data_IF_698878104244
#
_entry.id   IF_698878104244
#
_cell.length_a   1.000
_cell.length_b   1.000
_cell.length_c   1.000
_cell.angle_alpha   90.00
_cell.angle_beta   90.00
_cell.angle_gamma   90.00
#
_symmetry.space_group_name_H-M   'P 1'
#
loop_
_entity.id
_entity.type
_entity.pdbx_description
1 polymer ?
#
# COMPACT_ATOMS: atom_id res chain seq x y z
N UNK A 1 3.53 -19.22 -2.25
CA UNK A 1 3.12 -17.81 -1.25
C UNK A 1 4.04 -16.93 -2.45
N UNK A 2 3.53 -15.80 -3.42
CA UNK A 2 4.10 -15.01 -4.24
C UNK A 2 5.67 -14.24 -3.99
N UNK A 3 6.63 -14.62 -4.34
CA UNK A 3 7.11 -13.73 -3.78
C UNK A 3 7.94 -12.42 -4.57
N UNK A 4 7.88 -11.68 -4.29
CA UNK A 4 8.33 -10.55 -5.47
C UNK A 4 9.09 -10.68 -6.01
N UNK A 5 10.35 -11.39 -5.48
CA UNK A 5 11.67 -11.85 -6.68
C UNK A 5 10.83 -12.58 -8.13
N UNK A 6 9.87 -12.64 -7.71
CA UNK A 6 8.76 -13.68 -9.33
C UNK A 6 8.54 -12.47 -9.86
N UNK A 7 7.91 -11.60 -9.53
CA UNK A 7 7.79 -10.86 -10.90
C UNK A 7 8.14 -10.02 -11.71
N UNK A 8 9.72 -9.60 -11.24
CA UNK A 8 11.06 -9.19 -11.28
C UNK A 8 11.32 -10.30 -12.69
N UNK A 9 11.16 -11.58 -12.75
CA UNK A 9 11.75 -12.01 -13.83
C UNK A 9 10.84 -11.89 -15.25
N UNK A 10 9.62 -11.58 -15.11
CA UNK A 10 8.74 -11.50 -16.22
C UNK A 10 8.45 -10.07 -16.62
N UNK A 11 8.79 -8.97 -16.06
CA UNK A 11 8.39 -7.99 -16.29
C UNK A 11 9.12 -6.72 -15.79
N UNK A 12 9.45 -5.32 -16.33
CA UNK A 12 10.11 -3.95 -15.67
C UNK A 12 9.17 -3.60 -14.68
N UNK A 13 9.05 -3.61 -13.46
CA UNK A 13 8.85 -3.31 -12.43
C UNK A 13 9.49 -2.83 -11.24
N UNK A 14 8.44 -1.88 -10.39
CA UNK A 14 9.21 -1.15 -9.23
C UNK A 14 8.36 -2.14 -8.32
N UNK A 15 8.94 -3.20 -7.20
CA UNK A 15 7.74 -3.66 -6.36
C UNK A 15 8.29 -3.17 -4.98
N UNK A 16 7.43 -2.41 -4.38
CA UNK A 16 6.77 -1.55 -3.22
C UNK A 16 6.31 -2.76 -2.22
N UNK A 17 7.25 -2.59 -1.04
CA UNK A 17 6.60 -3.90 0.22
C UNK A 17 6.38 -2.81 1.01
N UNK A 18 5.78 -2.67 2.39
CA UNK A 18 5.55 -1.57 3.54
C UNK A 18 5.04 -2.34 4.56
N UNK A 19 5.22 -1.47 5.91
CA UNK A 19 4.22 -2.24 6.75
C UNK A 19 3.44 -0.66 7.38
N UNK A 20 2.24 -1.52 8.02
CA UNK A 20 1.46 -0.93 8.35
C UNK A 20 0.90 -0.91 9.84
N UNK A 21 0.28 -0.29 10.63
CA UNK A 21 -0.15 -0.76 12.03
C UNK A 21 -1.41 -1.91 11.90
N UNK A 22 -1.17 -2.46 12.78
CA UNK A 22 -2.50 -3.66 12.60
C UNK A 22 -2.83 -3.61 14.11
N UNK A 23 -3.91 -4.86 14.43
CA UNK A 23 -4.74 -4.72 15.50
C UNK A 23 -5.40 -3.81 16.12
N UNK A 24 -5.37 -3.42 17.27
CA UNK A 24 -5.09 -2.44 18.29
C UNK A 24 -4.61 -1.12 18.18
N UNK A 25 -3.63 -1.25 17.39
CA UNK A 25 -2.53 0.10 16.95
C UNK A 25 -2.76 0.84 15.69
N UNK A 26 -3.67 0.42 14.97
CA UNK A 26 -4.19 0.62 13.84
C UNK A 26 -5.50 0.52 13.30
N UNK A 27 -6.23 -0.51 14.20
CA UNK A 27 -7.93 -0.15 13.87
C UNK A 27 -8.59 -0.31 15.07
N UNK A 28 -8.49 0.24 16.46
CA UNK A 28 -8.98 0.44 17.67
C UNK A 28 -10.16 1.59 16.84
N UNK A 29 -11.01 1.69 17.02
CA UNK A 29 -12.35 2.23 17.29
C UNK A 29 -12.76 3.28 18.62
N UNK A 30 -12.59 3.75 18.44
CA UNK A 30 -12.94 5.18 19.72
C UNK A 30 -14.19 5.78 19.61
N UNK A 31 -14.88 5.31 18.19
CA UNK A 31 -16.11 6.22 18.01
C UNK A 31 -15.42 7.25 17.08
N UNK A 32 -14.32 7.79 16.93
CA UNK A 32 -13.71 9.07 15.76
C UNK A 32 -13.25 8.66 14.58
N UNK A 33 -12.89 9.72 13.35
CA UNK A 33 -12.75 9.56 12.31
C UNK A 33 -11.54 8.86 12.05
N UNK A 34 -10.64 8.96 13.50
CA UNK A 34 -9.24 8.47 13.38
C UNK A 34 -9.74 7.04 12.99
N UNK A 35 -9.10 5.89 11.96
CA UNK A 35 -8.33 4.89 11.72
C UNK A 35 -6.86 5.14 11.17
N UNK A 36 -6.10 4.66 12.15
CA UNK A 36 -4.30 5.31 11.39
C UNK A 36 -3.77 4.07 10.77
N UNK A 37 -4.34 2.93 10.82
CA UNK A 37 -3.78 1.41 10.15
C UNK A 37 -3.95 1.78 8.35
N UNK A 38 -5.20 2.60 8.03
CA UNK A 38 -5.68 2.94 6.79
C UNK A 38 -4.97 4.28 6.75
N UNK A 39 -4.64 4.89 7.18
CA UNK A 39 -3.66 6.68 7.13
C UNK A 39 -2.43 6.04 6.68
N UNK A 40 -1.69 5.44 7.72
CA UNK A 40 -0.53 4.50 6.95
C UNK A 40 -0.15 3.93 5.95
N UNK A 41 -1.40 3.43 5.59
CA UNK A 41 -1.68 3.33 3.23
C UNK A 41 -1.95 4.11 2.82
N UNK A 42 -2.27 4.86 3.16
CA UNK A 42 -2.43 6.53 2.50
C UNK A 42 -1.36 6.81 2.60
N UNK A 43 -0.50 7.02 4.20
CA UNK A 43 0.74 7.85 3.32
C UNK A 43 2.03 7.38 2.73
N UNK A 44 1.72 5.97 2.74
CA UNK A 44 2.66 5.31 1.72
C UNK A 44 2.43 5.47 0.25
N UNK A 45 1.24 5.67 -0.44
CA UNK A 45 0.73 6.00 -1.30
C UNK A 45 0.95 7.43 -1.85
N UNK A 46 1.15 8.46 -0.82
CA UNK A 46 1.59 10.02 -1.16
C UNK A 46 3.19 9.74 -0.90
N UNK A 47 4.13 8.98 -0.30
CA UNK A 47 5.07 8.81 -0.28
C UNK A 47 5.75 8.14 -1.85
N UNK A 48 5.06 7.30 -2.31
CA UNK A 48 4.83 6.99 -3.56
C UNK A 48 5.20 7.86 -4.53
N UNK A 49 3.97 8.55 -4.84
CA UNK A 49 3.83 9.57 -5.56
C UNK A 49 4.96 10.84 -5.74
N UNK A 50 5.05 11.08 -4.49
CA UNK A 50 6.14 12.17 -4.17
C UNK A 50 7.90 11.79 -4.33
N UNK A 51 8.16 10.42 -4.35
CA UNK A 51 9.61 9.46 -4.13
C UNK A 51 9.69 9.00 -5.41
N UNK A 52 8.96 7.89 -5.39
CA UNK A 52 9.09 6.75 -6.73
C UNK A 52 9.86 7.27 -8.11
N UNK A 53 10.03 8.20 -8.37
CA UNK A 53 10.64 8.78 -9.86
C UNK A 53 11.94 8.62 -9.19
N UNK A 54 12.56 8.94 -8.09
CA UNK A 54 13.69 8.55 -7.71
C UNK A 54 14.25 7.54 -8.53
N UNK A 55 13.55 6.46 -7.87
CA UNK A 55 14.21 4.93 -8.31
C UNK A 55 14.01 4.41 -9.29
N UNK A 56 13.16 5.47 -10.55
CA UNK A 56 12.92 5.01 -11.96
C UNK A 56 11.79 4.62 -11.81
N UNK A 57 10.46 4.59 -10.86
CA UNK A 57 9.61 4.59 -11.74
C UNK A 57 8.68 5.64 -11.95
N UNK A 58 6.93 5.67 -12.52
CA UNK A 58 6.19 6.52 -12.81
C UNK A 58 5.05 6.29 -11.98
N UNK A 59 5.16 7.86 -11.22
CA UNK A 59 4.37 8.14 -9.82
C UNK A 59 2.89 7.87 -10.79
N UNK A 60 2.07 8.11 -12.33
CA UNK A 60 1.05 7.53 -12.81
C UNK A 60 0.66 6.02 -12.82
N UNK A 61 1.68 5.62 -12.94
CA UNK A 61 1.72 3.91 -13.33
C UNK A 61 1.83 3.24 -12.06
N UNK A 62 0.73 3.38 -11.06
CA UNK A 62 0.74 2.50 -9.74
C UNK A 62 -0.25 1.63 -9.95
N UNK A 63 0.09 0.08 -9.35
CA UNK A 63 -0.75 -0.56 -9.24
C UNK A 63 -0.68 -1.24 -7.53
N UNK A 64 -1.86 -0.95 -6.92
CA UNK A 64 -1.71 -1.58 -5.76
C UNK A 64 -2.48 -3.24 -5.35
N UNK A 65 -1.72 -3.99 -5.08
CA UNK A 65 -1.86 -5.43 -4.72
C UNK A 65 -2.15 -5.94 -3.33
N UNK A 66 -3.22 -6.36 -3.26
CA UNK A 66 -2.89 -7.00 -1.70
C UNK A 66 -3.99 -8.43 -1.67
N UNK A 67 -3.00 -8.64 -0.71
CA UNK A 67 -4.09 -10.71 -0.34
C UNK A 67 -4.76 -10.23 1.24
N UNK A 68 -5.65 -10.90 1.19
CA UNK A 68 -6.54 -11.23 2.43
C UNK A 68 -6.82 -9.89 2.97
N UNK A 69 -6.59 -9.53 4.06
CA UNK A 69 -7.16 -8.15 4.55
C UNK A 69 -6.13 -6.75 3.77
N UNK A 70 -5.21 -7.13 2.85
CA UNK A 70 -4.79 -6.30 2.35
C UNK A 70 -5.85 -6.28 0.92
N UNK A 71 -6.39 -7.09 0.40
CA UNK A 71 -7.07 -7.23 -0.75
C UNK A 71 -8.39 -5.89 -0.21
N UNK A 72 -8.98 -6.39 1.21
CA UNK A 72 -9.82 -4.90 1.50
C UNK A 72 -9.51 -3.97 1.85
N UNK A 73 -8.23 -3.64 2.11
CA UNK A 73 -7.48 -2.51 2.06
C UNK A 73 -7.07 -1.73 0.78
N UNK A 74 -7.03 -2.75 -0.18
CA UNK A 74 -7.33 -1.76 -2.01
C UNK A 74 -8.14 -1.70 -2.07
N UNK A 75 -9.63 -2.09 -1.62
CA UNK A 75 -10.78 -1.85 -2.14
C UNK A 75 -10.82 -0.55 -1.28
N UNK A 76 -10.91 -0.66 -0.51
CA UNK A 76 -10.81 0.91 0.59
C UNK A 76 -9.92 1.81 -0.06
N UNK A 77 -9.05 1.85 -0.43
CA UNK A 77 -8.49 2.70 -0.54
C UNK A 77 -8.38 3.02 -2.55
N UNK A 78 -8.94 2.48 -2.97
CA UNK A 78 -9.87 2.45 -3.70
C UNK A 78 -11.34 3.62 -4.46
N UNK A 79 -11.95 3.02 -3.64
CA UNK A 79 -13.40 3.82 -3.40
C UNK A 79 -13.21 4.85 -2.42
N UNK A 80 -12.36 5.67 -1.76
CA UNK A 80 -11.96 6.35 -1.00
C UNK A 80 -11.33 7.64 -2.01
#
# INVERSE_FOLDING_TARGET
MLKAKNLLKYKDLIVVTFNYRLGIHGFLCLGTENIPGMKDQLALLKWIQQNIAAFGGNPKDVTIAGYSAGSISVDLLTIC
#
